data_IF_594119285801
#
_entry.id   IF_594119285801
#
_cell.length_a   1.000
_cell.length_b   1.000
_cell.length_c   1.000
_cell.angle_alpha   90.00
_cell.angle_beta   90.00
_cell.angle_gamma   90.00
#
_symmetry.space_group_name_H-M   'P 1'
#
loop_
_entity.id
_entity.type
_entity.pdbx_description
1 polymer ?
#
# COMPACT_ATOMS: atom_id res chain seq x y z
N UNK A 1 19.28 -61.59 18.92
CA UNK A 1 18.14 -62.58 19.25
C UNK A 1 16.99 -61.23 20.32
N UNK A 2 16.49 -61.46 19.67
CA UNK A 2 14.73 -61.75 18.72
C UNK A 2 14.33 -60.30 18.12
N UNK A 3 13.85 -60.62 17.22
CA UNK A 3 12.74 -61.09 16.57
C UNK A 3 10.83 -60.83 17.01
N UNK A 4 11.01 -59.77 16.44
CA UNK A 4 9.49 -59.82 15.82
C UNK A 4 7.64 -60.25 16.39
N UNK A 5 7.12 -58.96 16.40
CA UNK A 5 5.82 -59.53 16.07
C UNK A 5 4.56 -58.31 15.60
N UNK A 6 4.15 -58.24 14.38
CA UNK A 6 2.91 -57.42 14.57
C UNK A 6 1.76 -57.51 15.11
N UNK A 7 1.15 -56.44 15.87
CA UNK A 7 -0.77 -56.83 15.67
C UNK A 7 -1.55 -55.66 15.06
N UNK A 8 -2.31 -55.74 13.88
CA UNK A 8 -2.60 -55.21 13.64
C UNK A 8 -4.35 -54.98 14.25
N UNK A 9 -4.84 -54.11 14.72
CA UNK A 9 -6.54 -53.79 15.06
C UNK A 9 -6.81 -52.61 14.52
N UNK A 10 -7.82 -52.40 13.53
CA UNK A 10 -8.64 -51.17 13.26
C UNK A 10 -9.50 -50.62 14.15
N UNK A 11 -9.88 -49.17 14.29
CA UNK A 11 -10.94 -48.51 14.19
C UNK A 11 -11.48 -47.39 14.52
N UNK A 12 -11.40 -46.54 13.15
CA UNK A 12 -12.89 -45.45 12.75
C UNK A 12 -12.75 -44.34 14.09
N UNK A 13 -13.02 -43.29 12.66
CA UNK A 13 -13.39 -41.50 12.94
C UNK A 13 -12.77 -41.02 13.78
N UNK A 14 -12.52 -39.38 13.50
CA UNK A 14 -13.22 -38.61 13.08
C UNK A 14 -12.16 -37.44 11.68
N UNK A 15 -12.33 -37.31 10.62
CA UNK A 15 -12.32 -35.73 9.94
C UNK A 15 -11.60 -34.94 10.89
N UNK A 16 -10.63 -34.16 10.30
CA UNK A 16 -10.48 -32.28 10.08
C UNK A 16 -9.65 -32.63 8.92
N UNK A 17 -10.00 -32.19 7.64
CA UNK A 17 -9.66 -31.59 6.64
C UNK A 17 -9.27 -29.90 6.79
N UNK A 18 -8.06 -29.54 6.06
CA UNK A 18 -8.49 -28.10 5.15
C UNK A 18 -8.68 -26.77 6.25
N UNK A 19 -8.19 -25.50 5.83
CA UNK A 19 -7.76 -25.01 4.85
C UNK A 19 -6.65 -23.66 5.37
N UNK A 20 -5.86 -23.43 4.09
CA UNK A 20 -4.82 -22.65 3.71
C UNK A 20 -6.41 -21.22 2.97
N UNK A 21 -6.16 -20.39 3.75
CA UNK A 21 -7.42 -19.44 3.35
C UNK A 21 -6.59 -18.44 2.94
N UNK A 22 -6.30 -17.98 1.46
CA UNK A 22 -6.46 -16.52 0.95
C UNK A 22 -7.30 -15.50 1.32
N UNK A 23 -7.09 -14.13 1.74
CA UNK A 23 -7.93 -13.74 1.96
C UNK A 23 -7.83 -12.41 0.75
N UNK A 24 -8.08 -13.09 -0.27
CA UNK A 24 -8.98 -12.47 -1.44
C UNK A 24 -10.25 -12.55 -1.15
N UNK A 25 -10.75 -11.41 -0.14
CA UNK A 25 -12.68 -10.87 0.16
C UNK A 25 -12.61 -9.39 -0.87
N UNK A 26 -12.33 -9.55 -2.19
CA UNK A 26 -13.38 -8.49 -2.62
C UNK A 26 -14.70 -8.77 -1.73
N UNK A 27 -14.98 -6.84 -1.03
CA UNK A 27 -15.86 -6.56 -0.32
C UNK A 27 -17.22 -6.36 -1.38
N UNK A 28 -17.55 -7.17 -1.91
CA UNK A 28 -18.61 -7.29 -2.62
C UNK A 28 -20.27 -6.80 -1.26
N UNK A 29 -20.30 -5.63 -1.27
CA UNK A 29 -21.51 -4.98 -0.77
C UNK A 29 -22.70 -5.59 -0.61
N UNK A 30 -22.71 -6.63 0.42
CA UNK A 30 -24.05 -7.08 0.53
C UNK A 30 -24.91 -6.48 1.36
N UNK A 31 -25.97 -6.20 0.43
CA UNK A 31 -27.17 -5.53 1.22
C UNK A 31 -27.90 -6.41 1.91
N UNK A 32 -28.12 -6.97 2.75
CA UNK A 32 -29.30 -7.68 3.61
C UNK A 32 -30.07 -6.70 4.26
N UNK A 33 -31.51 -6.71 3.81
CA UNK A 33 -32.36 -6.72 4.44
C UNK A 33 -33.34 -7.53 5.30
N UNK A 34 -33.28 -7.33 6.42
CA UNK A 34 -34.44 -8.51 7.27
C UNK A 34 -36.06 -8.04 7.29
N UNK A 35 -36.59 -8.53 6.40
CA UNK A 35 -37.85 -8.56 6.64
C UNK A 35 -38.36 -9.28 7.82
N UNK A 36 -39.62 -8.48 8.24
CA UNK A 36 -40.25 -8.89 9.86
C UNK A 36 -41.70 -8.87 9.61
N UNK A 37 -42.68 -9.37 8.93
CA UNK A 37 -44.15 -8.97 9.38
C UNK A 37 -45.03 -7.86 9.18
N UNK A 38 -46.39 -8.81 8.64
CA UNK A 38 -47.44 -8.33 7.33
C UNK A 38 -48.21 -7.39 7.91
N UNK A 39 -48.44 -7.10 6.62
CA UNK A 39 -49.57 -6.40 6.22
C UNK A 39 -50.16 -5.43 4.74
N UNK A 40 -51.11 -5.11 4.19
CA UNK A 40 -50.99 -4.51 2.76
C UNK A 40 -51.97 -3.46 3.31
N UNK A 41 -51.21 -2.46 2.90
CA UNK A 41 -51.99 -1.11 2.27
C UNK A 41 -51.04 0.07 1.14
N UNK A 42 -52.05 0.15 0.11
CA UNK A 42 -51.66 0.72 -0.96
C UNK A 42 -51.29 2.50 -0.86
N UNK A 43 -49.97 3.08 -1.62
CA UNK A 43 -49.61 3.83 -2.11
C UNK A 43 -48.27 4.17 -2.66
N UNK A 44 -48.29 4.77 -3.47
CA UNK A 44 -46.82 4.67 -4.27
C UNK A 44 -45.97 5.37 -3.51
N UNK A 45 -45.20 5.38 -2.59
CA UNK A 45 -44.25 6.18 -2.19
C UNK A 45 -42.62 5.94 -3.01
N UNK A 46 -42.47 6.73 -3.88
CA UNK A 46 -41.46 7.06 -4.57
C UNK A 46 -40.04 6.57 -4.13
N UNK A 47 -39.48 5.75 -4.29
CA UNK A 47 -38.14 5.34 -3.85
C UNK A 47 -36.59 6.37 -4.17
N UNK A 48 -36.37 6.61 -2.93
CA UNK A 48 -35.22 7.12 -3.29
C UNK A 48 -33.55 6.30 -3.08
N UNK A 49 -33.39 5.82 -4.57
CA UNK A 49 -32.21 5.12 -4.96
C UNK A 49 -31.23 6.61 -4.13
N UNK A 50 -30.61 5.73 -2.46
CA UNK A 50 -29.64 6.77 -2.58
C UNK A 50 -28.29 5.94 -3.33
N UNK A 51 -27.49 6.63 -3.38
CA UNK A 51 -26.47 6.95 -4.09
C UNK A 51 -25.03 5.76 -4.19
N UNK A 52 -25.25 4.36 -4.10
CA UNK A 52 -23.53 3.89 -4.40
C UNK A 52 -23.09 4.06 -5.04
N UNK A 53 -23.58 4.70 -6.44
CA UNK A 53 -22.98 5.03 -7.84
C UNK A 53 -21.91 5.96 -7.93
N UNK A 54 -21.62 7.15 -6.81
CA UNK A 54 -20.80 8.44 -6.66
C UNK A 54 -19.65 7.93 -6.13
N UNK A 55 -19.39 6.49 -4.87
CA UNK A 55 -18.23 6.19 -4.22
C UNK A 55 -17.04 5.81 -5.48
N UNK A 56 -17.43 4.57 -6.14
CA UNK A 56 -16.57 4.23 -6.51
C UNK A 56 -15.92 4.90 -7.71
N UNK A 57 -16.66 5.95 -8.20
CA UNK A 57 -16.39 6.51 -9.63
C UNK A 57 -15.50 7.49 -8.97
N UNK A 58 -15.23 8.34 -7.61
CA UNK A 58 -14.17 8.71 -6.77
C UNK A 58 -13.05 8.26 -6.86
N UNK A 59 -13.01 6.70 -6.79
CA UNK A 59 -11.84 6.25 -6.03
C UNK A 59 -11.29 5.38 -7.59
N UNK A 60 -11.48 5.38 -8.44
CA UNK A 60 -11.30 4.90 -9.90
C UNK A 60 -10.67 6.40 -10.51
N UNK A 61 -10.66 7.90 -9.72
CA UNK A 61 -10.06 8.64 -10.11
C UNK A 61 -8.70 9.35 -9.72
N UNK A 62 -8.13 8.21 -9.08
CA UNK A 62 -6.90 7.99 -8.60
C UNK A 62 -5.71 7.28 -10.08
N UNK A 63 -4.26 7.70 -9.90
CA UNK A 63 -3.59 7.06 -10.56
C UNK A 63 -3.10 5.88 -9.90
N UNK A 64 -2.86 6.28 -8.44
CA UNK A 64 -2.32 4.70 -7.56
C UNK A 64 -3.98 4.17 -6.97
N UNK A 65 -4.14 2.23 -7.24
CA UNK A 65 -4.83 2.11 -6.60
C UNK A 65 -4.96 1.67 -5.22
N UNK A 66 -6.03 1.98 -4.70
CA UNK A 66 -6.07 2.08 -3.16
C UNK A 66 -6.00 0.70 -2.82
N UNK A 67 -5.92 -0.67 -3.49
CA UNK A 67 -5.53 -1.67 -2.80
C UNK A 67 -4.42 -1.81 -2.64
N UNK A 68 -3.32 -1.34 -3.28
CA UNK A 68 -1.96 -1.16 -3.63
C UNK A 68 -1.39 -0.26 -2.89
N UNK A 69 -1.74 0.94 -2.40
CA UNK A 69 -1.53 1.91 -1.49
C UNK A 69 -1.59 1.26 -0.05
N UNK A 70 -2.69 0.87 0.61
CA UNK A 70 -3.30 0.13 1.62
C UNK A 70 -1.89 -1.25 1.65
N UNK A 71 -1.79 -2.07 0.76
CA UNK A 71 -0.78 -2.33 1.06
C UNK A 71 0.27 -2.15 1.61
N UNK A 72 1.06 -1.70 0.78
CA UNK A 72 2.10 -1.07 1.44
C UNK A 72 2.25 -0.31 2.65
N UNK A 73 1.51 0.46 2.69
CA UNK A 73 0.89 0.88 3.77
C UNK A 73 1.17 -0.30 5.11
N UNK A 74 0.53 -0.85 4.91
CA UNK A 74 0.66 -2.42 5.85
C UNK A 74 2.40 -2.77 5.57
N UNK A 75 2.53 -3.29 5.09
CA UNK A 75 3.77 -3.50 4.67
C UNK A 75 5.17 -2.67 5.75
N UNK A 76 4.90 -1.67 5.41
CA UNK A 76 5.73 -0.62 6.28
C UNK A 76 5.55 -0.55 7.78
N UNK A 77 4.64 -1.03 8.70
CA UNK A 77 4.76 -1.16 9.79
C UNK A 77 3.51 -2.05 10.49
N UNK A 78 3.72 -2.60 11.49
CA UNK A 78 2.64 -3.52 12.41
C UNK A 78 1.16 -3.10 12.39
N UNK A 79 0.52 -2.38 11.04
CA UNK A 79 -0.84 -2.06 11.04
C UNK A 79 -1.66 -3.20 10.64
N UNK A 80 -2.46 -3.47 11.75
CA UNK A 80 -3.46 -4.45 10.81
C UNK A 80 -4.66 -3.75 10.11
N UNK A 81 -4.68 -2.78 10.06
CA UNK A 81 -5.72 -2.10 8.93
C UNK A 81 -5.76 -0.61 8.51
N UNK A 82 -6.09 -0.16 7.16
CA UNK A 82 -6.40 1.33 6.78
C UNK A 82 -7.75 1.41 6.69
N UNK A 83 -8.29 2.53 6.90
CA UNK A 83 -9.44 2.46 6.50
C UNK A 83 -9.45 2.92 4.91
N UNK A 84 -10.69 2.73 4.24
CA UNK A 84 -11.10 3.31 2.63
C UNK A 84 -10.83 4.69 2.77
N UNK A 85 -10.99 5.86 3.47
CA UNK A 85 -11.28 6.91 3.35
C UNK A 85 -9.28 7.42 3.39
N UNK A 86 -8.56 6.94 4.48
CA UNK A 86 -7.17 6.88 5.09
C UNK A 86 -6.37 6.57 3.42
N UNK A 87 -6.87 5.52 3.08
CA UNK A 87 -6.10 5.28 2.02
C UNK A 87 -6.14 6.27 0.34
N UNK A 88 -7.62 6.59 0.65
CA UNK A 88 -7.42 7.61 -0.47
C UNK A 88 -6.74 8.37 -0.52
N UNK A 89 -6.76 9.00 0.74
CA UNK A 89 -6.07 10.71 0.98
C UNK A 89 -4.36 10.31 0.77
N UNK A 90 -4.13 8.87 1.52
CA UNK A 90 -2.64 8.83 0.87
C UNK A 90 -2.32 8.55 -0.79
N UNK A 91 -3.33 7.85 -1.41
CA UNK A 91 -2.95 7.84 -2.37
C UNK A 91 -3.05 8.77 -3.80
N UNK A 92 -3.78 10.07 -2.86
CA UNK A 92 -3.91 11.39 -3.54
C UNK A 92 -2.95 12.05 -3.21
N UNK A 93 -2.16 12.13 -1.76
CA UNK A 93 -1.12 12.61 -1.16
C UNK A 93 0.33 11.98 -2.19
N UNK A 94 0.17 10.94 -2.58
CA UNK A 94 1.24 10.52 -3.14
C UNK A 94 1.01 10.77 -4.72
N UNK A 95 0.41 10.93 -5.02
CA UNK A 95 0.12 11.89 -6.76
C UNK A 95 0.86 13.01 -6.40
N UNK A 96 0.10 14.11 -5.34
CA UNK A 96 0.83 15.38 -5.31
C UNK A 96 2.13 15.38 -5.09
N UNK A 97 2.74 14.09 -4.83
CA UNK A 97 3.99 13.97 -3.82
C UNK A 97 5.15 14.18 -5.39
N UNK A 98 4.30 12.73 -5.91
CA UNK A 98 5.42 12.74 -7.20
C UNK A 98 5.58 14.04 -7.91
N UNK A 99 4.33 14.56 -8.59
CA UNK A 99 3.83 16.13 -9.24
C UNK A 99 4.45 17.05 -8.73
N UNK A 100 4.96 16.99 -7.66
CA UNK A 100 5.71 18.30 -6.56
C UNK A 100 7.11 18.18 -7.03
N UNK A 101 7.37 16.81 -6.36
CA UNK A 101 8.89 16.43 -6.73
C UNK A 101 9.63 16.71 -8.43
N UNK A 102 8.82 15.95 -9.24
CA UNK A 102 9.12 16.06 -10.74
C UNK A 102 9.12 17.67 -11.03
N UNK A 103 7.59 18.79 -10.43
CA UNK A 103 8.16 20.50 -10.70
C UNK A 103 9.48 20.73 -9.72
N UNK A 104 9.98 20.78 -9.00
CA UNK A 104 11.06 21.61 -7.71
C UNK A 104 12.33 20.80 -9.12
N UNK A 105 12.70 19.39 -9.05
CA UNK A 105 13.30 19.19 -10.06
C UNK A 105 13.53 20.23 -11.31
N UNK A 106 12.39 20.01 -12.00
CA UNK A 106 12.64 20.54 -13.15
C UNK A 106 12.47 22.12 -13.45
N UNK A 107 12.31 22.99 -12.25
CA UNK A 107 12.56 24.18 -11.54
C UNK A 107 13.78 24.24 -11.55
N UNK A 108 14.85 23.67 -11.03
CA UNK A 108 16.37 23.96 -10.40
C UNK A 108 16.72 23.71 -12.13
N UNK A 109 16.29 22.61 -12.68
CA UNK A 109 17.37 22.15 -14.35
C UNK A 109 16.92 23.41 -14.98
N UNK A 110 15.89 23.99 -15.12
CA UNK A 110 15.63 25.00 -15.98
C UNK A 110 16.88 26.29 -15.89
N UNK A 111 16.78 26.71 -14.51
CA UNK A 111 17.37 27.45 -13.91
C UNK A 111 18.66 27.45 -14.40
N UNK A 112 19.46 26.12 -14.32
CA UNK A 112 20.74 25.61 -14.91
C UNK A 112 21.10 25.60 -16.48
N UNK A 113 19.42 26.31 -17.12
CA UNK A 113 19.94 25.78 -18.47
C UNK A 113 19.55 24.46 -19.18
N UNK A 114 19.15 23.33 -18.32
CA UNK A 114 19.20 21.94 -18.44
C UNK A 114 17.45 21.96 -18.64
N UNK A 115 17.18 20.83 -19.39
CA UNK A 115 16.33 19.64 -19.45
C UNK A 115 16.13 18.60 -19.49
N UNK A 116 17.46 17.70 -18.95
CA UNK A 116 17.48 16.54 -18.80
C UNK A 116 17.86 16.49 -17.66
N UNK A 117 16.95 15.25 -16.59
CA UNK A 117 17.25 14.93 -15.46
C UNK A 117 17.87 13.82 -15.19
N UNK A 118 18.97 14.05 -13.91
CA UNK A 118 20.19 13.19 -13.92
C UNK A 118 20.00 12.82 -12.32
N UNK A 119 20.48 11.54 -11.95
CA UNK A 119 20.52 11.49 -10.90
C UNK A 119 21.12 11.97 -9.39
N UNK A 120 22.43 12.61 -10.44
CA UNK A 120 22.88 13.55 -8.99
C UNK A 120 21.89 14.85 -8.55
N UNK A 121 21.30 15.65 -9.33
CA UNK A 121 20.39 16.44 -9.12
C UNK A 121 18.88 15.96 -8.32
N UNK A 122 18.67 14.72 -8.46
CA UNK A 122 17.55 14.20 -7.46
C UNK A 122 18.13 13.58 -5.90
N UNK A 123 19.55 13.39 -5.97
CA UNK A 123 20.63 13.04 -4.63
C UNK A 123 20.91 14.16 -4.18
N UNK A 124 20.90 14.93 -4.71
CA UNK A 124 21.36 16.77 -3.98
C UNK A 124 19.62 17.08 -3.72
N UNK A 125 18.75 17.35 -4.94
CA UNK A 125 17.53 17.79 -4.07
C UNK A 125 17.35 17.03 -3.19
N UNK A 126 16.93 15.74 -3.13
CA UNK A 126 16.94 14.95 -1.30
C UNK A 126 17.90 15.27 -0.20
N UNK A 127 18.79 15.58 -0.64
CA UNK A 127 20.00 16.37 0.79
C UNK A 127 20.03 17.43 0.76
N UNK A 128 19.63 18.32 0.48
CA UNK A 128 19.72 20.04 0.69
C UNK A 128 18.06 20.44 1.25
N UNK A 129 17.06 18.84 1.09
CA UNK A 129 15.79 19.28 1.60
C UNK A 129 14.91 18.73 2.65
N UNK A 130 14.71 18.89 4.08
CA UNK A 130 14.63 18.41 5.55
C UNK A 130 13.22 17.46 4.91
N UNK A 131 12.24 17.95 4.08
CA UNK A 131 11.01 17.46 3.79
C UNK A 131 11.24 16.06 2.84
N UNK A 132 12.69 15.74 2.52
CA UNK A 132 12.47 15.00 1.79
C UNK A 132 13.78 13.72 2.47
N UNK A 133 13.73 14.24 3.43
CA UNK A 133 14.85 12.93 4.10
C UNK A 133 14.56 11.70 4.70
N UNK A 134 12.76 11.16 4.32
CA UNK A 134 12.51 9.81 4.15
C UNK A 134 12.94 9.33 2.89
N UNK A 135 13.66 10.10 1.64
CA UNK A 135 14.10 9.21 0.79
C UNK A 135 15.63 9.19 0.82
N UNK A 136 16.59 9.90 1.52
CA UNK A 136 18.16 9.74 1.85
C UNK A 136 18.86 8.03 1.81
N UNK A 137 17.78 7.10 2.56
CA UNK A 137 18.19 5.45 1.74
C UNK A 137 17.72 4.91 0.73
N UNK A 138 16.80 5.84 -0.21
CA UNK A 138 16.63 4.90 -1.25
C UNK A 138 16.92 6.00 -2.45
N UNK A 139 17.53 6.63 -2.02
CA UNK A 139 18.60 7.97 -3.09
C UNK A 139 19.85 9.05 -2.30
N UNK A 140 20.84 7.95 -2.20
CA UNK A 140 21.56 8.01 -1.56
C UNK A 140 22.61 9.48 -2.43
N UNK A 141 23.38 10.15 -1.42
CA UNK A 141 24.18 11.39 -2.06
C UNK A 141 25.16 10.35 -2.43
N UNK A 142 25.57 11.40 -3.81
CA UNK A 142 26.91 10.97 -4.39
C UNK A 142 28.08 11.17 -3.43
N UNK A 143 28.93 10.29 -2.65
CA UNK A 143 30.23 10.54 -2.28
C UNK A 143 31.39 10.36 -3.28
N UNK A 144 32.16 11.29 -3.88
CA UNK A 144 33.03 10.49 -4.54
C UNK A 144 34.07 9.41 -3.73
N UNK A 145 34.53 8.35 -4.57
CA UNK A 145 35.20 7.27 -4.23
C UNK A 145 36.42 7.89 -3.06
N UNK A 146 36.90 8.93 -3.60
CA UNK A 146 38.24 10.03 -3.02
C UNK A 146 37.85 9.95 -1.73
N UNK A 147 37.01 10.46 -1.32
CA UNK A 147 36.38 11.25 0.02
C UNK A 147 35.82 10.25 0.19
N UNK A 148 35.02 9.15 -0.04
CA UNK A 148 34.78 7.88 1.06
C UNK A 148 36.14 6.81 1.95
N UNK A 149 37.58 7.21 0.67
CA UNK A 149 38.61 6.72 0.90
C UNK A 149 39.12 7.42 2.04
N UNK A 150 39.01 8.41 2.33
CA UNK A 150 40.34 9.31 3.21
C UNK A 150 39.20 9.23 4.31
N UNK A 151 37.79 9.30 4.67
CA UNK A 151 37.58 8.58 5.81
C UNK A 151 37.38 7.69 6.44
N UNK A 152 38.09 6.95 5.92
CA UNK A 152 38.11 5.40 6.37
C UNK A 152 39.69 5.33 6.64
N UNK A 153 40.38 6.18 6.16
CA UNK A 153 41.50 6.15 6.58
C UNK A 153 42.29 6.65 7.90
N UNK A 154 41.10 7.51 8.85
CA UNK A 154 41.49 7.63 10.22
C UNK A 154 40.96 6.48 11.35
N UNK A 155 41.29 5.50 11.27
CA UNK A 155 41.08 4.34 11.89
C UNK A 155 41.80 4.49 13.65
N UNK A 156 42.52 5.72 13.78
CA UNK A 156 43.04 5.80 15.39
C UNK A 156 43.17 6.92 15.53
N UNK A 157 42.19 7.73 16.60
CA UNK A 157 42.40 9.23 17.24
C UNK A 157 43.19 8.36 18.76
#
# INVERSE_FOLDING_TARGET
MSSSEESDSERRSSDEEENEKTDEENEEVVSQSQDDSASPSRSPARSQKHSSRSKSASLNALAFPISRVRRLVKSDGDMLWVGVEAGFLVAKAAELFVEKFAEELFEKLTEEGRTTLHYEDMAEHVSSTERMDFLADIIPEMVTASTALLEKADPDG
#
